data_IF_518128802624
#
_entry.id   IF_518128802624
#
_cell.length_a   1.000
_cell.length_b   1.000
_cell.length_c   1.000
_cell.angle_alpha   90.00
_cell.angle_beta   90.00
_cell.angle_gamma   90.00
#
_symmetry.space_group_name_H-M   'P 1'
#
loop_
_entity.id
_entity.type
_entity.pdbx_description
1 polymer ?
#
# COMPACT_ATOMS: atom_id res chain seq x y z
N UNK A 1 -28.35 -15.64 0.08
CA UNK A 1 -27.15 -15.52 -0.43
C UNK A 1 -26.67 -16.54 -1.89
N UNK A 2 -26.41 -18.41 -0.83
CA UNK A 2 -26.25 -19.51 -2.27
C UNK A 2 -27.18 -19.02 -3.37
N UNK A 3 -28.88 -18.98 -2.93
CA UNK A 3 -29.83 -18.40 -4.16
C UNK A 3 -29.79 -17.12 -4.79
N UNK A 4 -29.13 -16.45 -4.10
CA UNK A 4 -29.11 -15.22 -4.62
C UNK A 4 -28.05 -15.06 -6.01
N UNK A 5 -26.57 -15.44 -5.25
CA UNK A 5 -25.65 -15.82 -6.38
C UNK A 5 -26.14 -16.50 -7.71
N UNK A 6 -26.83 -17.63 -7.21
CA UNK A 6 -27.23 -18.76 -8.21
C UNK A 6 -28.04 -17.98 -9.29
N UNK A 7 -29.11 -17.21 -8.68
CA UNK A 7 -30.04 -16.30 -9.43
C UNK A 7 -29.02 -15.20 -10.64
N UNK A 8 -27.99 -14.68 -9.89
CA UNK A 8 -27.30 -13.63 -10.81
C UNK A 8 -26.23 -14.39 -11.56
N UNK A 9 -26.05 -16.13 -11.69
CA UNK A 9 -25.64 -16.79 -12.19
C UNK A 9 -26.31 -16.87 -13.63
N UNK A 10 -27.82 -16.79 -12.96
CA UNK A 10 -28.71 -17.89 -14.48
C UNK A 10 -28.99 -16.29 -15.41
N UNK A 11 -29.14 -15.12 -14.35
CA UNK A 11 -29.51 -14.20 -15.38
C UNK A 11 -27.78 -13.12 -16.00
N UNK A 12 -26.88 -14.08 -15.64
CA UNK A 12 -25.75 -13.73 -16.57
C UNK A 12 -25.52 -14.31 -17.39
N UNK A 13 -26.21 -16.00 -17.35
CA UNK A 13 -26.27 -16.88 -18.76
C UNK A 13 -27.54 -16.55 -19.21
N UNK A 14 -28.52 -15.99 -19.24
CA UNK A 14 -29.69 -15.37 -20.05
C UNK A 14 -28.91 -14.28 -20.72
N UNK A 15 -28.44 -13.47 -20.29
CA UNK A 15 -27.97 -12.23 -20.74
C UNK A 15 -26.46 -12.50 -22.13
N UNK A 16 -26.10 -13.65 -21.66
CA UNK A 16 -25.10 -14.03 -22.57
C UNK A 16 -25.59 -14.37 -23.93
N UNK A 17 -27.05 -15.56 -23.47
CA UNK A 17 -27.41 -16.45 -24.47
C UNK A 17 -28.08 -15.28 -25.38
N UNK A 18 -28.85 -14.11 -24.78
CA UNK A 18 -29.41 -13.11 -26.09
C UNK A 18 -28.01 -12.37 -26.55
N UNK A 19 -26.93 -11.85 -25.96
CA UNK A 19 -25.79 -11.66 -26.84
C UNK A 19 -25.53 -12.39 -27.70
N UNK A 20 -25.48 -13.81 -28.10
CA UNK A 20 -25.08 -14.46 -29.05
C UNK A 20 -26.60 -14.52 -29.90
N UNK A 21 -27.81 -14.14 -29.53
CA UNK A 21 -28.73 -13.94 -30.87
C UNK A 21 -28.66 -12.64 -31.39
N UNK A 22 -28.17 -11.59 -30.82
CA UNK A 22 -28.02 -10.17 -31.41
C UNK A 22 -26.89 -10.27 -31.56
N UNK A 23 -25.60 -10.72 -31.75
CA UNK A 23 -24.45 -10.82 -32.54
C UNK A 23 -24.67 -10.81 -33.80
N UNK A 24 -26.45 -11.41 -34.65
CA UNK A 24 -26.42 -11.01 -36.18
C UNK A 24 -26.99 -9.80 -36.30
N UNK A 25 -27.11 -9.29 -35.06
CA UNK A 25 -28.20 -7.78 -35.28
C UNK A 25 -27.70 -6.12 -34.89
N UNK A 26 -27.79 -5.50 -35.27
CA UNK A 26 -27.19 -4.37 -35.27
C UNK A 26 -26.09 -4.10 -33.56
N UNK A 27 -25.24 -3.07 -34.16
CA UNK A 27 -24.14 -2.87 -33.28
C UNK A 27 -24.58 -1.63 -31.85
N UNK A 28 -25.95 -1.41 -31.74
CA UNK A 28 -25.95 -0.76 -30.90
C UNK A 28 -26.76 -1.40 -29.29
N UNK A 29 -27.70 -2.42 -30.06
CA UNK A 29 -28.34 -3.27 -28.99
C UNK A 29 -27.40 -4.63 -28.37
N UNK A 30 -25.95 -4.63 -28.95
CA UNK A 30 -25.07 -5.28 -28.47
C UNK A 30 -23.98 -4.61 -27.52
N UNK A 31 -24.11 -2.99 -27.64
CA UNK A 31 -23.33 -2.58 -26.75
C UNK A 31 -24.14 -2.39 -25.28
N UNK A 32 -25.52 -1.86 -25.31
CA UNK A 32 -26.40 -2.20 -24.54
C UNK A 32 -26.20 -3.35 -23.47
N UNK A 33 -26.23 -4.53 -24.44
CA UNK A 33 -26.22 -5.84 -23.55
C UNK A 33 -24.73 -6.18 -23.12
N UNK A 34 -23.54 -5.29 -23.56
CA UNK A 34 -22.39 -5.43 -22.85
C UNK A 34 -22.09 -4.74 -21.68
N UNK A 35 -22.83 -3.74 -22.04
CA UNK A 35 -22.92 -2.67 -20.34
C UNK A 35 -23.85 -3.84 -19.14
N UNK A 36 -24.80 -4.27 -19.26
CA UNK A 36 -25.38 -4.96 -18.83
C UNK A 36 -24.48 -6.12 -18.30
N UNK A 37 -24.07 -6.80 -18.97
CA UNK A 37 -23.41 -7.99 -18.82
C UNK A 37 -22.29 -8.02 -17.71
N UNK A 38 -21.28 -6.42 -17.95
CA UNK A 38 -20.34 -5.93 -17.07
C UNK A 38 -20.90 -5.46 -15.54
N UNK A 39 -21.82 -4.93 -15.73
CA UNK A 39 -22.80 -4.81 -14.61
C UNK A 39 -22.86 -5.67 -13.78
N UNK A 40 -23.80 -7.17 -14.49
CA UNK A 40 -23.96 -8.10 -13.56
C UNK A 40 -22.35 -9.14 -13.22
N UNK A 41 -21.64 -9.00 -13.95
CA UNK A 41 -20.26 -9.58 -13.53
C UNK A 41 -19.72 -8.93 -12.15
N UNK A 42 -19.95 -7.38 -12.21
CA UNK A 42 -19.45 -6.85 -10.97
C UNK A 42 -20.43 -7.02 -9.74
N UNK A 43 -21.45 -7.19 -10.26
CA UNK A 43 -22.36 -7.57 -9.10
C UNK A 43 -21.97 -9.38 -8.66
N UNK A 44 -21.90 -10.01 -9.11
CA UNK A 44 -21.34 -11.38 -9.05
C UNK A 44 -20.29 -11.46 -8.24
N UNK A 45 -19.30 -10.79 -8.45
CA UNK A 45 -17.84 -10.46 -8.10
C UNK A 45 -18.03 -10.11 -6.75
N UNK A 46 -18.99 -8.95 -6.51
CA UNK A 46 -19.36 -8.73 -5.30
C UNK A 46 -19.58 -9.38 -3.89
N UNK A 47 -20.92 -10.07 -4.38
CA UNK A 47 -21.62 -11.06 -3.76
C UNK A 47 -20.76 -12.19 -3.50
N UNK A 48 -19.81 -12.67 -4.61
CA UNK A 48 -18.49 -14.11 -4.34
C UNK A 48 -17.77 -13.18 -3.24
N UNK A 49 -17.42 -12.10 -2.92
CA UNK A 49 -15.99 -11.32 -2.46
C UNK A 49 -17.16 -11.49 -0.59
N UNK A 50 -18.68 -11.03 -0.72
CA UNK A 50 -18.96 -10.49 0.35
C UNK A 50 -19.35 -12.32 0.88
N UNK A 51 -19.96 -13.42 0.08
CA UNK A 51 -19.87 -14.41 0.70
C UNK A 51 -18.46 -14.88 1.50
N UNK A 52 -17.65 -14.69 1.13
CA UNK A 52 -16.44 -14.95 1.42
C UNK A 52 -15.92 -14.62 2.71
N UNK A 53 -16.11 -13.52 2.74
CA UNK A 53 -15.90 -12.48 4.15
C UNK A 53 -17.06 -13.40 5.18
N UNK A 54 -17.88 -13.26 4.95
CA UNK A 54 -19.21 -13.62 5.94
C UNK A 54 -19.01 -15.17 6.26
N UNK A 55 -18.18 -15.97 4.93
CA UNK A 55 -17.68 -17.43 5.61
C UNK A 55 -16.58 -17.50 7.06
N UNK A 56 -15.63 -16.08 6.64
CA UNK A 56 -14.36 -16.34 7.32
C UNK A 56 -15.11 -15.93 8.51
N UNK A 57 -15.84 -14.66 8.79
CA UNK A 57 -16.47 -14.40 9.93
C UNK A 57 -17.03 -15.38 10.69
N UNK A 58 -17.84 -16.14 9.97
CA UNK A 58 -18.89 -16.99 10.37
C UNK A 58 -17.58 -18.22 11.23
N UNK A 59 -16.56 -18.95 10.47
CA UNK A 59 -15.25 -19.25 11.01
C UNK A 59 -14.53 -18.53 12.06
N UNK A 60 -14.32 -17.90 12.38
CA UNK A 60 -13.85 -16.49 13.44
C UNK A 60 -14.50 -16.62 14.72
N UNK A 61 -15.95 -16.53 14.53
CA UNK A 61 -17.16 -16.48 15.72
C UNK A 61 -16.88 -17.83 16.28
N UNK A 62 -16.91 -18.80 15.31
CA UNK A 62 -17.20 -20.27 15.58
C UNK A 62 -16.13 -20.64 16.76
N UNK A 63 -14.77 -20.33 16.07
CA UNK A 63 -13.58 -20.05 17.08
C UNK A 63 -13.20 -19.70 18.55
N UNK A 64 -13.32 -18.70 18.34
CA UNK A 64 -13.73 -17.50 19.61
C UNK A 64 -14.97 -17.86 20.37
N UNK A 65 -15.85 -18.62 20.08
CA UNK A 65 -17.00 -19.61 20.87
C UNK A 65 -16.84 -20.07 21.60
N UNK A 66 -15.73 -21.39 21.00
CA UNK A 66 -14.95 -22.73 21.73
C UNK A 66 -14.00 -22.21 22.27
N UNK A 67 -12.96 -20.92 22.10
CA UNK A 67 -12.02 -20.54 23.51
C UNK A 67 -12.61 -20.63 24.27
N UNK A 68 -13.63 -19.57 24.07
CA UNK A 68 -14.40 -19.03 25.42
C UNK A 68 -14.98 -20.35 26.35
N UNK A 69 -15.83 -21.32 25.38
CA UNK A 69 -15.95 -22.32 26.23
C UNK A 69 -15.04 -23.47 27.06
N UNK A 70 -13.90 -23.23 26.42
CA UNK A 70 -12.46 -24.00 27.27
C UNK A 70 -12.32 -23.38 28.68
N UNK A 71 -12.19 -21.78 28.20
CA UNK A 71 -12.06 -20.83 29.32
C UNK A 71 -12.64 -20.97 30.34
N UNK A 72 -13.98 -21.37 30.16
CA UNK A 72 -14.92 -20.97 31.05
C UNK A 72 -14.92 -22.78 31.80
N UNK A 73 -14.55 -22.98 31.82
CA UNK A 73 -14.70 -24.80 32.32
C UNK A 73 -13.61 -24.34 33.83
N UNK A 74 -14.72 -24.78 34.80
CA UNK A 74 -13.89 -24.47 36.10
C UNK A 74 -12.44 -25.07 36.33
N UNK A 75 -11.47 -24.48 36.32
CA UNK A 75 -10.09 -24.68 37.06
C UNK A 75 -10.39 -24.97 38.32
N UNK A 76 -10.14 -26.28 38.96
CA UNK A 76 -10.10 -26.55 40.63
C UNK A 76 -8.97 -25.80 41.06
N UNK A 77 -9.89 -25.03 42.36
CA UNK A 77 -9.38 -24.56 42.75
C UNK A 77 -8.07 -24.29 43.69
N UNK A 78 -6.94 -23.29 43.38
CA UNK A 78 -6.02 -23.08 44.15
C UNK A 78 -5.72 -21.87 44.39
N UNK A 79 -5.97 -21.23 45.93
CA UNK A 79 -5.15 -20.80 46.94
C UNK A 79 -5.25 -19.07 46.80
N UNK A 80 -5.64 -17.85 47.47
CA UNK A 80 -5.73 -16.93 47.77
C UNK A 80 -4.35 -16.36 48.30
N UNK A 81 -4.05 -15.43 47.49
CA UNK A 81 -2.35 -14.91 48.23
C UNK A 81 -3.19 -13.14 48.69
N UNK A 82 -2.67 -12.92 49.87
CA UNK A 82 -2.72 -11.69 50.11
C UNK A 82 -2.33 -10.20 49.28
N UNK A 83 -2.92 -8.57 49.22
CA UNK A 83 -2.65 -7.72 48.84
C UNK A 83 -1.57 -6.90 50.12
N UNK A 84 -0.94 -6.51 50.01
CA UNK A 84 -0.13 -5.62 50.16
C UNK A 84 -0.28 -4.05 50.04
N UNK A 85 -0.82 -3.28 51.28
CA UNK A 85 -0.62 -1.80 50.98
C UNK A 85 0.08 -0.99 50.42
N UNK A 86 1.19 -0.10 49.21
CA UNK A 86 2.23 1.17 49.27
C UNK A 86 1.81 2.59 49.81
N UNK A 87 2.55 3.13 50.63
CA UNK A 87 2.50 4.57 51.14
C UNK A 87 3.03 5.58 49.95
N UNK A 88 2.19 6.33 49.92
CA UNK A 88 3.13 7.57 49.75
C UNK A 88 3.85 8.27 49.74
N UNK A 89 4.89 8.80 49.30
CA UNK A 89 5.89 9.54 49.94
C UNK A 89 5.71 11.16 49.27
N UNK A 90 6.00 12.06 49.99
CA UNK A 90 5.96 13.78 49.37
C UNK A 90 6.65 14.19 48.59
N UNK A 91 6.73 15.44 47.75
CA UNK A 91 7.70 15.62 46.51
C UNK A 91 8.36 16.92 46.76
N UNK A 92 9.45 17.25 47.17
CA UNK A 92 10.43 18.97 47.25
C UNK A 92 10.25 19.68 45.80
N UNK A 93 9.96 20.54 45.91
CA UNK A 93 10.57 21.31 44.85
C UNK A 93 12.07 22.08 45.18
N UNK A 94 12.56 21.58 43.18
CA UNK A 94 13.43 22.79 43.09
C UNK A 94 14.05 22.54 41.67
N UNK A 95 14.07 23.60 40.92
CA UNK A 95 14.86 23.97 39.89
C UNK A 95 13.67 24.22 38.84
N UNK A 96 13.33 25.14 38.45
CA UNK A 96 12.96 25.46 36.91
C UNK A 96 14.13 26.04 35.76
N UNK A 97 13.71 25.57 34.75
CA UNK A 97 14.58 25.36 33.72
C UNK A 97 14.11 26.30 32.82
N UNK A 98 15.26 27.36 32.51
CA UNK A 98 14.85 28.41 31.57
C UNK A 98 14.31 28.27 30.34
N UNK A 99 14.69 27.29 29.90
CA UNK A 99 14.24 27.01 28.29
C UNK A 99 12.74 26.15 28.20
N UNK A 100 12.30 26.10 29.60
CA UNK A 100 10.97 26.06 29.56
C UNK A 100 9.95 26.83 30.06
N UNK A 101 10.77 27.63 30.29
CA UNK A 101 9.81 29.49 30.41
C UNK A 101 9.93 30.00 29.17
N UNK A 102 10.90 30.11 28.25
CA UNK A 102 10.66 30.66 26.80
C UNK A 102 9.79 29.91 26.42
N UNK A 103 9.64 28.09 26.38
CA UNK A 103 8.57 27.52 25.87
C UNK A 103 7.34 28.20 26.28
N UNK A 104 6.91 28.14 27.47
CA UNK A 104 5.84 28.72 27.92
C UNK A 104 5.23 30.49 27.33
N UNK A 105 6.52 31.33 27.42
CA UNK A 105 6.33 32.37 26.58
C UNK A 105 5.94 32.81 25.23
N UNK A 106 6.51 31.54 24.87
CA UNK A 106 5.72 31.53 22.85
C UNK A 106 4.89 31.03 22.46
N UNK A 107 3.97 30.10 23.86
CA UNK A 107 2.55 29.77 23.57
C UNK A 107 1.64 30.24 24.08
N UNK A 108 2.09 31.47 25.01
CA UNK A 108 1.23 32.36 25.74
C UNK A 108 1.24 33.46 24.42
N UNK A 109 1.91 33.92 24.01
CA UNK A 109 2.15 34.71 23.04
C UNK A 109 1.04 34.45 21.83
N UNK A 110 1.37 33.28 21.25
CA UNK A 110 0.58 32.34 20.04
C UNK A 110 -0.85 32.26 20.37
N UNK A 111 -1.33 32.01 21.66
CA UNK A 111 -2.60 31.77 22.42
C UNK A 111 -3.64 33.20 22.65
N UNK A 112 -2.37 34.42 22.70
CA UNK A 112 -3.09 35.66 23.26
C UNK A 112 -3.68 36.62 21.81
N UNK A 113 -2.68 36.34 20.83
CA UNK A 113 -3.06 36.65 19.25
C UNK A 113 -2.25 37.64 18.84
N UNK A 114 -0.93 38.41 19.80
CA UNK A 114 -0.62 39.47 19.92
C UNK A 114 0.57 39.29 18.92
N UNK A 115 0.86 39.05 17.71
CA UNK A 115 1.99 39.11 16.53
C UNK A 115 1.12 38.83 15.48
N UNK A 116 1.21 40.12 15.06
CA UNK A 116 0.83 40.49 13.11
C UNK A 116 2.60 40.33 12.34
N UNK A 117 2.59 38.69 12.05
CA UNK A 117 3.64 38.44 11.19
C UNK A 117 3.14 37.93 9.62
N UNK A 118 3.44 38.47 8.28
CA UNK A 118 3.21 38.41 7.77
C UNK A 118 3.28 36.81 6.82
N UNK A 119 2.24 36.52 6.57
CA UNK A 119 1.59 35.52 5.14
C UNK A 119 2.88 35.25 4.26
N UNK A 120 3.18 33.80 4.53
CA UNK A 120 4.03 33.00 3.65
C UNK A 120 4.33 31.75 4.02
N UNK A 121 3.05 30.80 3.21
CA UNK A 121 3.47 29.34 3.52
C UNK A 121 4.42 28.81 4.70
N UNK A 122 4.40 27.94 5.87
CA UNK A 122 4.94 27.73 6.22
C UNK A 122 4.93 26.21 6.67
N UNK A 123 6.13 25.52 7.01
CA UNK A 123 5.70 24.28 7.95
C UNK A 123 5.24 24.34 9.15
N UNK A 124 4.26 23.57 9.47
CA UNK A 124 3.89 23.49 11.09
C UNK A 124 4.58 22.21 11.86
N UNK A 125 5.51 22.45 12.16
CA UNK A 125 6.06 21.49 13.48
C UNK A 125 4.47 20.93 14.77
N UNK A 126 4.19 19.91 14.56
CA UNK A 126 3.26 19.47 15.53
C UNK A 126 4.18 18.56 16.44
N UNK A 127 3.84 19.05 18.09
CA UNK A 127 4.87 18.09 18.77
C UNK A 127 3.17 17.16 19.53
N UNK A 128 3.60 15.80 18.97
CA UNK A 128 2.39 14.89 20.20
C UNK A 128 3.16 14.39 21.09
N UNK A 129 2.69 14.31 22.35
CA UNK A 129 2.96 13.84 23.49
C UNK A 129 2.31 12.71 23.83
N UNK A 130 3.24 11.54 23.55
CA UNK A 130 2.69 10.05 23.93
C UNK A 130 3.11 9.75 25.52
N UNK A 131 2.34 9.64 26.45
CA UNK A 131 2.62 9.17 27.51
C UNK A 131 2.30 7.61 27.18
N UNK A 132 3.62 6.99 27.91
CA UNK A 132 3.35 5.47 27.48
C UNK A 132 3.68 4.80 28.94
N UNK A 133 3.24 5.53 30.07
CA UNK A 133 2.95 4.76 31.26
C UNK A 133 2.06 5.54 32.20
N UNK A 134 2.18 5.09 33.16
CA UNK A 134 1.16 5.40 34.89
C UNK A 134 1.89 7.16 35.06
N UNK A 135 3.12 7.05 34.84
CA UNK A 135 4.10 8.17 35.44
C UNK A 135 4.17 9.05 34.55
N UNK A 136 4.09 10.42 35.04
CA UNK A 136 3.94 11.70 33.86
C UNK A 136 5.61 12.08 33.36
N UNK A 137 6.48 11.34 34.07
CA UNK A 137 7.96 11.11 33.32
C UNK A 137 8.23 10.65 32.61
N UNK A 138 7.56 9.31 32.28
CA UNK A 138 7.84 8.94 30.52
C UNK A 138 7.04 9.40 29.19
N UNK A 139 7.10 10.72 29.12
CA UNK A 139 6.48 11.11 28.10
C UNK A 139 7.95 11.35 27.15
N UNK A 140 7.12 10.35 25.46
CA UNK A 140 7.90 11.00 24.34
C UNK A 140 7.72 11.55 23.68
N UNK A 141 8.42 12.89 23.24
CA UNK A 141 8.21 13.78 22.21
C UNK A 141 8.25 13.22 20.94
N UNK A 142 7.06 12.99 19.97
CA UNK A 142 7.37 12.70 18.48
C UNK A 142 7.57 14.42 17.59
N UNK A 143 8.39 14.49 17.43
CA UNK A 143 7.92 15.86 16.46
C UNK A 143 7.37 15.10 15.29
N UNK A 144 6.51 15.98 14.74
CA UNK A 144 5.61 15.75 13.09
C UNK A 144 5.74 16.91 12.25
N UNK A 145 6.16 17.15 11.21
CA UNK A 145 6.62 18.34 10.11
C UNK A 145 4.99 17.88 9.62
N UNK A 146 4.17 19.09 9.28
CA UNK A 146 2.77 18.83 8.31
C UNK A 146 3.12 20.23 7.44
N UNK A 147 2.61 19.83 6.14
CA UNK A 147 2.47 20.97 5.37
C UNK A 147 1.12 21.27 5.24
N UNK A 148 0.78 22.37 5.78
CA UNK A 148 -0.60 22.54 5.77
C UNK A 148 -1.03 23.31 4.59
N UNK A 149 -1.61 22.58 3.73
CA UNK A 149 -2.26 23.49 2.07
C UNK A 149 -3.95 24.05 2.82
N UNK A 150 -4.17 25.14 2.19
CA UNK A 150 -5.64 26.02 3.01
C UNK A 150 -6.47 24.45 2.38
N UNK A 151 -7.86 24.52 3.54
CA UNK A 151 -8.47 23.64 3.38
C UNK A 151 -9.96 24.12 2.45
N UNK A 152 -9.38 25.13 1.44
CA UNK A 152 -10.84 25.70 0.57
C UNK A 152 -10.67 25.08 -0.98
N UNK A 153 -9.93 24.01 -1.35
CA UNK A 153 -9.83 23.54 -2.68
C UNK A 153 -11.09 22.32 -2.43
N UNK A 154 -11.93 22.63 -2.63
CA UNK A 154 -13.11 20.90 -3.61
C UNK A 154 -12.49 20.35 -4.22
N UNK A 155 -13.07 18.95 -3.74
CA UNK A 155 -11.71 17.91 -3.92
C UNK A 155 -12.64 17.01 -4.80
N UNK A 156 -12.34 17.68 -5.79
CA UNK A 156 -13.18 16.89 -7.33
C UNK A 156 -13.09 15.04 -7.31
N UNK A 157 -14.52 14.69 -7.48
CA UNK A 157 -14.63 13.04 -7.53
C UNK A 157 -13.42 12.66 -8.77
N UNK A 158 -13.30 13.10 -9.50
CA UNK A 158 -12.10 13.02 -10.47
C UNK A 158 -10.37 12.42 -10.51
N UNK A 159 -10.09 13.13 -8.77
CA UNK A 159 -9.10 12.98 -8.33
C UNK A 159 -8.38 11.58 -8.07
N UNK A 160 -9.80 10.93 -7.39
CA UNK A 160 -9.78 9.48 -7.11
C UNK A 160 -9.56 8.22 -8.29
N UNK A 161 -9.78 8.41 -9.49
CA UNK A 161 -9.46 7.61 -10.76
C UNK A 161 -8.17 7.85 -11.09
N UNK A 162 -7.47 8.75 -10.83
CA UNK A 162 -6.44 8.59 -11.20
C UNK A 162 -5.28 8.73 -9.85
N UNK A 163 -5.80 8.34 -8.96
CA UNK A 163 -4.58 8.55 -7.46
C UNK A 163 -4.65 6.66 -7.34
N UNK A 164 -5.94 5.71 -7.40
CA UNK A 164 -5.80 4.46 -7.22
C UNK A 164 -4.82 3.38 -7.89
N UNK A 165 -4.49 4.03 -9.15
CA UNK A 165 -3.17 3.53 -9.85
C UNK A 165 -1.89 3.52 -9.75
N UNK A 166 -1.65 4.82 -8.96
CA UNK A 166 -0.14 5.54 -8.15
C UNK A 166 -0.01 6.05 -6.95
N UNK A 167 -1.25 5.49 -6.22
CA UNK A 167 -1.37 5.63 -4.71
C UNK A 167 -0.27 5.93 -4.17
N UNK A 168 0.74 5.20 -3.96
CA UNK A 168 2.35 4.56 -3.99
C UNK A 168 3.00 4.62 -4.86
N UNK A 169 4.32 5.62 -5.37
CA UNK A 169 5.59 5.09 -6.18
C UNK A 169 6.41 4.72 -5.52
N UNK A 170 5.67 3.37 -5.08
CA UNK A 170 6.60 2.19 -5.11
C UNK A 170 7.57 2.04 -5.88
N UNK A 171 7.47 2.46 -6.85
CA UNK A 171 8.46 2.71 -8.24
C UNK A 171 9.72 3.43 -7.94
N UNK A 172 9.32 4.49 -7.36
CA UNK A 172 10.37 5.52 -7.21
C UNK A 172 10.98 5.13 -5.62
N UNK A 173 10.28 4.44 -4.77
CA UNK A 173 11.23 3.61 -3.71
C UNK A 173 12.16 2.83 -4.28
N UNK A 174 11.69 1.93 -5.02
CA UNK A 174 12.34 0.67 -5.33
C UNK A 174 13.29 0.51 -6.25
N UNK A 175 13.28 2.13 -7.43
CA UNK A 175 14.48 2.33 -8.12
C UNK A 175 15.51 3.13 -6.85
N UNK A 176 14.79 3.77 -6.25
CA UNK A 176 16.15 4.63 -5.28
C UNK A 176 16.79 3.75 -4.21
N UNK A 177 15.77 2.43 -3.75
CA UNK A 177 16.81 1.62 -3.22
C UNK A 177 17.91 0.98 -3.99
N UNK A 178 17.77 0.29 -4.81
CA UNK A 178 18.81 0.22 -6.25
C UNK A 178 19.67 0.93 -6.17
N UNK A 179 19.21 2.14 -6.68
CA UNK A 179 20.41 3.22 -6.93
C UNK A 179 21.16 3.20 -5.66
N UNK A 180 20.70 3.81 -4.39
CA UNK A 180 21.42 3.90 -3.22
C UNK A 180 22.52 2.51 -3.03
N UNK A 181 21.85 1.09 -2.53
CA UNK A 181 22.89 0.03 -2.49
C UNK A 181 23.93 0.07 -3.68
N UNK A 182 23.51 0.56 -4.94
CA UNK A 182 25.14 0.71 -5.58
C UNK A 182 26.11 1.77 -5.19
N UNK A 183 25.41 2.95 -4.73
CA UNK A 183 26.21 4.10 -4.03
C UNK A 183 26.74 3.81 -3.21
N UNK A 184 26.47 3.12 -2.11
CA UNK A 184 26.98 2.57 -0.62
C UNK A 184 27.92 1.57 -1.15
N UNK A 185 28.28 0.68 -2.63
CA UNK A 185 29.05 -0.44 -2.82
C UNK A 185 28.95 -1.60 -2.89
N UNK A 186 27.14 -2.05 -2.20
CA UNK A 186 26.95 -3.48 -2.09
C UNK A 186 27.26 -3.95 -3.26
N UNK A 187 27.06 -3.83 -4.12
CA UNK A 187 27.21 -4.08 -5.73
C UNK A 187 28.63 -3.85 -6.28
N UNK A 188 29.79 -4.85 -6.64
CA UNK A 188 30.44 -4.72 -7.55
C UNK A 188 30.57 -3.82 -8.68
N UNK A 189 32.07 -2.92 -8.50
CA UNK A 189 31.82 -2.26 -10.31
C UNK A 189 32.14 -1.02 -10.34
N UNK A 190 33.11 -0.52 -11.10
CA UNK A 190 33.58 1.10 -11.50
C UNK A 190 33.11 1.67 -11.33
N UNK A 191 31.52 1.66 -12.29
CA UNK A 191 30.92 2.73 -12.29
C UNK A 191 29.24 2.37 -11.93
N UNK A 192 28.04 3.44 -11.83
CA UNK A 192 26.70 2.68 -11.64
C UNK A 192 26.14 1.75 -12.13
N UNK A 193 26.38 2.21 -13.88
CA UNK A 193 25.63 0.88 -14.88
C UNK A 193 26.53 -0.35 -14.47
N UNK A 194 27.53 -0.58 -14.13
CA UNK A 194 28.08 -1.83 -13.99
C UNK A 194 27.81 -2.42 -12.50
N UNK A 195 27.89 -2.00 -11.34
CA UNK A 195 26.87 -2.23 -10.47
C UNK A 195 25.41 -2.16 -10.52
N UNK A 196 24.58 -1.50 -10.98
CA UNK A 196 23.44 -1.94 -11.52
C UNK A 196 23.39 -2.98 -12.42
N UNK A 197 24.00 -3.50 -13.21
CA UNK A 197 23.99 -4.80 -13.77
C UNK A 197 24.41 -5.88 -13.29
N UNK A 198 25.57 -6.07 -12.15
CA UNK A 198 25.32 -6.54 -11.01
C UNK A 198 24.22 -7.07 -9.93
N UNK A 199 23.78 -5.80 -9.68
CA UNK A 199 21.97 -5.80 -8.66
C UNK A 199 21.30 -6.34 -9.28
N UNK A 200 21.05 -6.37 -10.83
CA UNK A 200 20.54 -7.02 -11.75
C UNK A 200 20.52 -8.99 -11.67
N UNK A 201 21.56 -8.79 -12.02
CA UNK A 201 22.29 -10.57 -11.99
C UNK A 201 21.56 -11.51 -10.67
N UNK A 202 21.88 -10.36 -9.65
CA UNK A 202 21.09 -11.00 -8.09
C UNK A 202 19.80 -10.72 -7.92
N UNK A 203 19.24 -9.93 -8.79
CA UNK A 203 17.47 -10.13 -8.22
C UNK A 203 17.15 -11.07 -9.61
N UNK A 204 17.55 -11.33 -10.73
CA UNK A 204 17.34 -12.62 -11.86
C UNK A 204 17.43 -13.56 -11.06
N UNK A 205 18.42 -13.93 -10.52
CA UNK A 205 19.08 -15.35 -9.60
C UNK A 205 17.94 -15.42 -8.43
N UNK A 206 17.43 -14.07 -7.82
CA UNK A 206 16.72 -14.56 -6.65
C UNK A 206 14.82 -14.52 -7.47
N UNK A 207 14.69 -14.26 -8.62
CA UNK A 207 13.46 -14.22 -9.31
C UNK A 207 13.54 -16.13 -9.72
N UNK A 208 14.32 -16.72 -9.96
CA UNK A 208 14.83 -17.84 -10.42
C UNK A 208 14.67 -19.08 -9.06
N UNK A 209 15.05 -18.81 -8.10
CA UNK A 209 15.28 -19.16 -7.24
C UNK A 209 13.47 -19.21 -6.08
N UNK A 210 13.08 -18.13 -6.29
CA UNK A 210 11.51 -17.45 -6.05
C UNK A 210 10.07 -18.25 -6.82
N UNK A 211 10.71 -18.88 -7.93
CA UNK A 211 9.63 -19.33 -9.20
C UNK A 211 8.91 -18.52 -9.55
N UNK A 212 8.99 -16.84 -10.41
CA UNK A 212 8.70 -15.78 -10.16
C UNK A 212 8.93 -15.59 -11.68
N UNK A 213 8.40 -14.70 -12.53
CA UNK A 213 7.97 -14.39 -13.85
C UNK A 213 8.58 -12.86 -13.79
N UNK A 214 9.37 -11.99 -14.07
CA UNK A 214 9.61 -10.33 -14.40
C UNK A 214 9.83 -9.81 -15.71
N UNK A 215 8.90 -9.11 -16.14
CA UNK A 215 9.23 -8.12 -17.10
C UNK A 215 10.43 -7.66 -17.49
N UNK A 216 11.19 -7.08 -16.51
CA UNK A 216 12.71 -6.70 -16.25
C UNK A 216 13.32 -7.50 -16.59
N UNK A 217 14.09 -6.69 -18.22
CA UNK A 217 15.21 -7.30 -18.99
C UNK A 217 16.81 -6.63 -18.38
N UNK A 218 16.94 -5.95 -17.90
CA UNK A 218 18.12 -5.29 -17.43
C UNK A 218 17.97 -3.47 -16.80
N UNK A 219 19.00 -3.50 -16.16
CA UNK A 219 19.45 -1.92 -15.23
C UNK A 219 20.24 -1.18 -15.49
N UNK A 220 19.85 -0.28 -16.27
CA UNK A 220 20.98 0.77 -16.30
C UNK A 220 19.60 2.26 -16.02
N UNK A 221 20.89 3.35 -16.05
CA UNK A 221 20.70 4.81 -15.38
C UNK A 221 19.62 5.05 -16.58
N UNK A 222 19.49 4.93 -17.55
CA UNK A 222 18.71 5.02 -19.14
C UNK A 222 17.17 4.58 -18.32
N UNK A 223 17.58 2.90 -17.99
CA UNK A 223 16.10 2.22 -17.74
C UNK A 223 15.60 2.50 -16.54
N UNK A 224 16.40 3.39 -15.31
CA UNK A 224 15.82 4.09 -14.16
C UNK A 224 15.36 5.35 -14.49
N UNK A 225 15.34 5.63 -14.87
CA UNK A 225 15.26 7.13 -15.89
C UNK A 225 15.68 8.03 -15.25
N UNK A 226 17.11 7.68 -15.45
CA UNK A 226 18.42 8.62 -14.60
C UNK A 226 18.85 9.41 -15.88
N UNK A 227 18.91 10.58 -16.50
CA UNK A 227 20.08 11.60 -16.64
C UNK A 227 21.54 11.04 -16.23
N UNK A 228 21.52 11.15 -15.60
CA UNK A 228 23.22 11.83 -14.74
C UNK A 228 23.02 10.77 -13.45
N UNK A 229 24.51 9.85 -13.03
CA UNK A 229 24.76 9.36 -11.57
C UNK A 229 23.95 10.13 -10.43
N UNK A 230 23.38 11.49 -10.82
CA UNK A 230 22.64 12.42 -9.84
C UNK A 230 21.70 12.47 -10.00
N UNK A 231 20.91 11.86 -10.84
CA UNK A 231 19.17 12.15 -11.37
C UNK A 231 18.63 11.29 -10.34
N UNK A 232 17.26 11.92 -10.51
CA UNK A 232 16.42 10.59 -9.59
C UNK A 232 15.67 9.31 -10.27
N UNK A 233 16.35 8.32 -9.51
CA UNK A 233 15.47 6.93 -10.19
C UNK A 233 14.19 7.59 -9.99
N UNK A 234 13.14 7.30 -11.05
CA UNK A 234 11.81 7.26 -11.11
C UNK A 234 11.24 6.11 -11.98
N UNK A 235 11.88 4.84 -12.32
CA UNK A 235 11.18 4.33 -13.01
C UNK A 235 12.07 2.66 -12.56
N UNK A 236 11.87 1.52 -13.20
CA UNK A 236 12.24 0.31 -12.84
C UNK A 236 12.43 -0.26 -14.25
N UNK A 237 12.64 0.26 -15.35
CA UNK A 237 12.53 0.32 -16.79
C UNK A 237 11.46 0.94 -17.65
N UNK A 238 11.85 2.32 -18.12
CA UNK A 238 10.50 2.92 -18.64
C UNK A 238 9.79 2.52 -19.48
N UNK A 239 10.09 1.52 -20.18
CA UNK A 239 8.77 0.71 -21.34
C UNK A 239 8.04 -0.79 -20.71
N UNK A 240 8.75 -1.26 -19.54
CA UNK A 240 8.65 -2.66 -19.33
C UNK A 240 8.45 -2.99 -17.51
N UNK A 241 8.81 -1.75 -16.73
CA UNK A 241 8.53 -2.25 -15.54
C UNK A 241 6.92 -1.63 -15.40
N UNK A 242 7.02 -2.94 -15.03
CA UNK A 242 5.34 -2.97 -14.89
C UNK A 242 5.02 -2.85 -13.35
N UNK A 243 3.27 -2.48 -12.85
CA UNK A 243 3.41 -2.51 -11.39
C UNK A 243 3.80 -4.01 -10.61
N UNK A 244 3.59 -5.14 -11.05
CA UNK A 244 3.96 -6.17 -10.79
C UNK A 244 5.23 -6.95 -10.47
N UNK A 245 6.54 -5.97 -11.35
CA UNK A 245 8.03 -5.95 -11.71
C UNK A 245 8.22 -5.03 -10.33
N UNK A 246 7.62 -3.93 -9.85
CA UNK A 246 7.55 -3.38 -8.87
C UNK A 246 7.53 -4.11 -7.53
N UNK A 247 6.19 -4.60 -7.45
CA UNK A 247 5.93 -6.17 -6.00
C UNK A 247 7.45 -6.97 -6.20
N UNK A 248 8.04 -7.56 -7.44
CA UNK A 248 9.02 -8.16 -7.26
C UNK A 248 10.40 -7.60 -6.82
N UNK A 249 10.71 -6.46 -7.09
CA UNK A 249 11.97 -5.67 -6.79
C UNK A 249 11.84 -5.31 -5.29
N UNK A 250 10.60 -5.14 -4.59
CA UNK A 250 10.76 -5.08 -3.46
C UNK A 250 10.40 -5.93 -2.40
N UNK A 251 9.76 -6.71 -2.94
CA UNK A 251 9.92 -8.28 -2.86
C UNK A 251 11.78 -9.16 -2.49
N UNK A 252 12.53 -8.90 -3.38
CA UNK A 252 13.97 -8.80 -3.61
C UNK A 252 14.79 -8.07 -2.34
N UNK A 253 14.41 -7.06 -2.59
CA UNK A 253 15.02 -5.98 -1.52
C UNK A 253 14.76 -6.78 -0.11
N UNK A 254 13.63 -6.77 0.29
CA UNK A 254 13.36 -7.30 1.79
C UNK A 254 14.64 -8.11 2.14
N UNK A 255 14.29 -9.56 1.25
CA UNK A 255 15.59 -10.46 1.38
C UNK A 255 16.85 -10.11 1.27
N UNK A 256 17.39 -8.99 0.25
CA UNK A 256 18.27 -8.87 0.42
C UNK A 256 19.24 -7.94 1.66
N UNK A 257 18.25 -6.70 1.99
CA UNK A 257 17.95 -6.46 3.16
C UNK A 257 18.21 -7.08 3.92
N UNK A 258 17.71 -8.51 4.40
CA UNK A 258 17.90 -9.54 5.74
C UNK A 258 19.21 -9.61 5.55
N UNK A 259 19.95 -10.13 4.41
CA UNK A 259 21.28 -11.04 4.28
C UNK A 259 22.36 -9.99 4.70
N UNK A 260 22.33 -8.07 4.62
CA UNK A 260 23.06 -7.78 4.93
C UNK A 260 23.31 -6.66 6.44
N UNK A 261 23.95 -6.38 7.41
CA UNK A 261 23.94 -5.71 8.62
C UNK A 261 23.74 -4.45 8.43
N UNK A 262 22.47 -4.01 8.69
CA UNK A 262 21.63 -2.62 8.54
C UNK A 262 21.79 -2.09 9.75
N UNK A 263 22.60 -2.61 10.89
CA UNK A 263 22.03 -2.34 12.13
C UNK A 263 23.36 -1.09 12.36
N UNK A 264 24.69 -1.09 11.54
CA UNK A 264 25.61 -0.17 11.28
C UNK A 264 25.78 1.12 10.84
N UNK A 265 24.22 1.27 9.89
CA UNK A 265 24.05 2.44 9.08
C UNK A 265 22.82 2.71 9.22
N UNK A 266 22.52 3.94 9.45
CA UNK A 266 20.63 4.32 9.74
C UNK A 266 19.98 4.66 8.28
N UNK A 267 21.17 4.53 7.56
CA UNK A 267 20.42 4.70 5.97
C UNK A 267 19.37 3.33 5.58
N UNK A 268 20.47 2.41 5.47
CA UNK A 268 20.26 1.32 5.34
C UNK A 268 19.27 0.37 6.55
N UNK A 269 18.69 1.18 7.67
CA UNK A 269 18.04 0.65 8.64
C UNK A 269 16.92 1.34 8.03
N UNK A 270 16.83 2.69 8.20
CA UNK A 270 15.45 3.22 7.30
C UNK A 270 15.30 2.81 5.95
N UNK A 271 16.13 2.02 5.15
CA UNK A 271 15.62 1.33 3.94
C UNK A 271 14.96 0.13 4.00
N UNK A 272 15.05 -0.52 4.79
CA UNK A 272 14.68 -1.73 5.41
C UNK A 272 13.65 -1.39 5.63
N UNK A 273 13.34 -0.47 6.53
CA UNK A 273 12.00 -0.15 7.65
C UNK A 273 10.99 -0.23 6.05
N UNK A 274 11.45 1.30 5.43
CA UNK A 274 10.31 1.99 3.97
C UNK A 274 10.32 0.50 3.24
N UNK A 275 11.18 -0.49 2.90
CA UNK A 275 10.82 -1.55 1.82
C UNK A 275 9.80 -2.95 2.86
N UNK A 276 10.20 -3.18 3.77
CA UNK A 276 9.52 -4.06 4.56
C UNK A 276 7.56 -3.60 5.02
N UNK A 277 7.88 -2.42 5.22
CA UNK A 277 6.27 -1.62 5.87
C UNK A 277 6.04 -1.16 4.12
N UNK A 278 6.23 -1.49 3.09
CA UNK A 278 5.73 -1.40 1.57
C UNK A 278 5.47 -2.89 1.26
N UNK A 279 6.23 -3.63 1.33
CA UNK A 279 5.51 -5.29 1.21
C UNK A 279 4.35 -5.45 2.75
N UNK A 280 4.84 -5.12 3.58
CA UNK A 280 3.52 -5.41 4.18
C UNK A 280 2.42 -4.83 4.32
N UNK A 281 2.44 -3.63 3.71
CA UNK A 281 1.08 -2.78 3.58
C UNK A 281 0.46 -3.73 2.05
N UNK A 282 1.14 -3.43 1.29
CA UNK A 282 0.16 -4.44 -0.33
C UNK A 282 0.20 -6.21 0.15
N UNK A 283 0.86 -6.80 0.91
CA UNK A 283 0.65 -7.97 1.07
C UNK A 283 -0.73 -7.80 1.98
N UNK A 284 -0.74 -7.50 2.38
CA UNK A 284 -2.07 -7.21 3.89
C UNK A 284 -3.42 -6.42 2.97
N UNK A 285 -3.16 -5.91 2.17
CA UNK A 285 -4.36 -4.60 0.98
C UNK A 285 -4.81 -6.37 0.39
N UNK A 286 -3.73 -7.18 -0.48
CA UNK A 286 -4.21 -8.10 -1.11
C UNK A 286 -4.79 -9.14 -0.86
N UNK A 287 -4.50 -9.27 0.25
CA UNK A 287 -4.99 -10.38 0.83
C UNK A 287 -6.30 -10.43 1.68
N UNK A 288 -7.25 -8.56 1.37
CA UNK A 288 -8.20 -8.38 1.92
C UNK A 288 -8.93 -8.32 0.90
N UNK A 289 -10.24 -8.27 0.37
CA UNK A 289 -11.08 -8.32 -0.67
C UNK A 289 -11.43 -6.90 -0.88
N UNK A 290 -12.58 -6.55 -0.86
CA UNK A 290 -12.71 -4.82 -1.51
C UNK A 290 -13.20 -4.67 0.17
N UNK A 291 -13.65 -4.91 1.27
CA UNK A 291 -13.25 -4.36 2.46
C UNK A 291 -11.91 -4.94 3.52
N UNK A 292 -11.58 -3.71 4.38
CA UNK A 292 -10.14 -4.17 4.82
C UNK A 292 -10.58 -4.39 6.39
N UNK A 293 -10.96 -5.52 6.90
CA UNK A 293 -11.55 -5.58 8.69
C UNK A 293 -10.54 -5.88 9.10
N UNK A 294 -10.36 -5.84 10.22
CA UNK A 294 -9.68 -6.12 11.68
C UNK A 294 -9.45 -7.76 11.17
N UNK A 295 -7.73 -8.45 11.62
CA UNK A 295 -6.79 -7.97 11.88
C UNK A 295 -6.01 -7.03 11.13
N UNK A 296 -6.52 -7.39 9.41
CA UNK A 296 -5.63 -7.08 8.91
C UNK A 296 -5.67 -5.53 8.64
N UNK A 297 -6.52 -4.72 8.85
CA UNK A 297 -6.67 -3.20 8.83
C UNK A 297 -5.58 -2.80 9.59
N UNK A 298 -5.83 -2.94 11.31
CA UNK A 298 -4.17 -2.97 11.93
C UNK A 298 -3.35 -2.74 11.33
N UNK A 299 -2.98 -3.84 10.75
CA UNK A 299 -1.35 -4.34 10.51
C UNK A 299 -1.32 -3.04 8.91
N UNK A 300 -2.21 -2.85 8.01
CA UNK A 300 -2.42 -1.94 6.47
C UNK A 300 -1.94 -0.64 7.57
N UNK A 301 -2.75 -0.38 8.44
CA UNK A 301 -2.65 1.34 8.83
C UNK A 301 -1.08 1.43 9.51
N UNK A 302 -0.58 0.19 10.67
CA UNK A 302 0.97 0.74 11.12
C UNK A 302 1.77 0.75 9.56
N UNK A 303 1.60 -0.34 8.76
CA UNK A 303 2.40 -0.53 7.59
C UNK A 303 2.13 0.80 6.80
N UNK A 304 1.57 1.21 6.24
CA UNK A 304 1.02 2.53 5.87
C UNK A 304 1.97 3.74 6.30
N UNK A 305 1.63 4.00 7.75
CA UNK A 305 2.78 4.83 8.69
C UNK A 305 3.92 4.77 8.71
N UNK A 306 4.74 3.73 9.07
CA UNK A 306 5.50 3.27 8.73
C UNK A 306 6.16 3.91 7.61
N UNK A 307 5.92 3.30 6.25
CA UNK A 307 6.26 3.46 4.95
C UNK A 307 6.27 5.06 4.91
N UNK A 308 5.49 5.73 4.98
CA UNK A 308 5.53 7.01 5.08
C UNK A 308 6.48 7.66 5.83
N UNK A 309 6.72 7.29 6.68
CA UNK A 309 8.09 7.94 8.10
C UNK A 309 8.94 7.62 7.42
N UNK A 310 9.52 6.58 6.93
CA UNK A 310 10.79 5.99 6.56
C UNK A 310 11.14 6.35 5.28
N UNK A 311 10.22 6.64 4.30
CA UNK A 311 10.33 6.92 3.25
C UNK A 311 11.02 8.80 3.29
N UNK A 312 9.88 9.55 4.16
CA UNK A 312 10.49 11.10 4.28
C UNK A 312 11.60 10.87 5.09
N UNK A 313 11.85 10.04 6.06
CA UNK A 313 13.25 10.05 6.64
C UNK A 313 14.55 9.73 5.48
N UNK A 314 14.57 8.74 4.71
CA UNK A 314 15.31 8.38 3.68
C UNK A 314 15.44 9.76 2.77
N UNK A 315 14.39 10.04 2.20
CA UNK A 315 14.62 11.46 1.34
C UNK A 315 15.10 12.65 2.13
N UNK A 316 14.72 13.12 3.27
CA UNK A 316 15.72 14.09 4.13
C UNK A 316 17.18 13.15 4.51
N UNK A 317 17.58 12.22 5.02
CA UNK A 317 18.78 11.61 5.22
C UNK A 317 19.79 12.01 3.33
N UNK A 318 19.08 11.23 2.67
CA UNK A 318 19.93 11.30 1.06
C UNK A 318 19.88 13.08 0.61
N UNK A 319 19.22 14.07 1.16
CA UNK A 319 18.95 15.31 0.31
C UNK A 319 20.83 15.92 1.69
N UNK A 320 20.75 15.50 2.88
CA UNK A 320 21.78 16.29 3.34
C UNK A 320 23.22 15.13 2.52
N UNK A 321 23.11 14.36 2.15
CA UNK A 321 23.95 13.76 1.87
C UNK A 321 24.26 14.11 0.57
N UNK A 322 23.70 14.99 -0.32
CA UNK A 322 23.72 15.70 -1.48
C UNK A 322 23.58 14.68 -2.96
N UNK A 323 22.37 13.37 -2.23
CA UNK A 323 22.12 12.03 -3.15
C UNK A 323 20.40 12.68 -3.57
N UNK A 324 20.23 13.03 -5.00
CA UNK A 324 18.51 12.76 -5.38
C UNK A 324 18.14 11.24 -5.58
N UNK A 325 17.72 10.88 -4.82
CA UNK A 325 17.32 9.63 -4.75
C UNK A 325 15.69 9.27 -4.53
N UNK A 326 15.54 9.80 -3.17
CA UNK A 326 14.17 9.65 -2.66
C UNK A 326 13.26 10.83 -2.82
N UNK A 327 12.85 11.18 -3.97
CA UNK A 327 11.88 12.22 -4.31
C UNK A 327 10.42 12.02 -3.81
N UNK A 328 10.29 13.64 -3.06
CA UNK A 328 9.48 13.24 -2.58
C UNK A 328 8.52 14.34 -2.88
N UNK A 329 7.33 13.63 -3.44
CA UNK A 329 6.12 14.27 -4.57
C UNK A 329 4.62 14.22 -3.82
N UNK A 330 3.90 15.08 -4.61
CA UNK A 330 2.55 15.23 -3.60
C UNK A 330 1.57 13.91 -3.54
N UNK A 331 2.04 12.97 -4.02
CA UNK A 331 1.54 11.76 -3.85
C UNK A 331 1.59 10.70 -2.85
N UNK A 332 2.75 11.39 -1.97
CA UNK A 332 2.58 10.64 -0.76
C UNK A 332 1.93 11.34 0.50
N UNK A 333 1.56 12.50 -0.08
CA UNK A 333 0.04 12.45 0.84
C UNK A 333 -1.10 12.06 0.11
N UNK A 334 -0.79 11.14 -0.43
CA UNK A 334 -2.04 10.81 -1.02
C UNK A 334 -2.30 9.68 -0.74
N UNK A 335 -0.97 8.69 0.21
CA UNK A 335 -0.85 7.46 0.83
C UNK A 335 -1.14 7.82 2.50
N UNK A 336 -1.27 8.99 3.39
CA UNK A 336 -1.73 9.51 4.11
C UNK A 336 -3.09 9.71 4.11
N UNK A 337 -3.91 9.81 2.89
CA UNK A 337 -5.48 10.33 3.03
C UNK A 337 -5.81 9.05 2.90
N UNK A 338 -5.34 7.73 2.12
CA UNK A 338 -5.67 6.25 1.99
C UNK A 338 -5.60 5.81 3.46
N UNK A 339 -4.37 5.96 4.27
CA UNK A 339 -4.87 5.58 5.73
C UNK A 339 -5.30 6.06 6.64
N UNK A 340 -5.91 7.67 6.09
CA UNK A 340 -7.06 8.05 7.08
C UNK A 340 -8.25 7.60 6.54
N UNK A 341 -8.74 7.56 5.99
CA UNK A 341 -9.73 6.89 5.18
C UNK A 341 -9.71 5.52 5.62
N UNK A 342 -8.87 4.61 5.49
CA UNK A 342 -8.96 3.01 5.96
C UNK A 342 -9.21 3.27 7.49
N UNK A 343 -9.01 4.44 8.68
CA UNK A 343 -8.83 4.46 9.60
C UNK A 343 -10.43 4.97 10.33
N UNK A 344 -10.97 5.12 8.87
CA UNK A 344 -12.86 5.82 9.50
C UNK A 344 -13.60 4.33 9.66
N UNK A 345 -14.42 4.33 10.64
CA UNK A 345 -15.44 3.55 10.76
C UNK A 345 -14.82 1.96 11.19
N UNK A 346 -15.41 1.20 11.10
CA UNK A 346 -15.00 -0.59 11.52
C UNK A 346 -14.53 -1.51 10.59
N UNK A 347 -14.84 -0.41 9.18
CA UNK A 347 -14.41 -1.15 7.89
C UNK A 347 -13.53 -0.34 7.04
N UNK A 348 -12.41 -0.91 6.48
CA UNK A 348 -12.03 -0.12 5.61
C UNK A 348 -11.97 -0.09 4.08
N UNK A 349 -12.71 0.84 3.31
CA UNK A 349 -12.68 0.49 1.52
C UNK A 349 -10.99 -0.19 1.19
N UNK A 350 -10.88 -1.04 0.71
CA UNK A 350 -9.47 -1.54 -0.22
C UNK A 350 -9.42 -0.14 -0.90
N UNK A 351 -8.05 0.37 -1.03
CA UNK A 351 -7.74 1.53 -1.96
C UNK A 351 -7.03 0.42 -2.99
N UNK A 352 -6.75 -0.63 -3.24
CA UNK A 352 -6.36 -1.50 -4.52
C UNK A 352 -7.90 -1.40 -5.17
N UNK A 353 -8.87 -1.48 -4.93
CA UNK A 353 -10.08 -1.44 -5.73
C UNK A 353 -10.18 -0.32 -6.45
N UNK A 354 -9.48 0.96 -6.88
CA UNK A 354 -8.93 1.60 -7.03
C UNK A 354 -8.14 1.82 -8.17
N UNK A 355 -7.01 0.17 -8.16
CA UNK A 355 -5.92 0.46 -8.50
C UNK A 355 -5.76 -0.37 -10.35
N UNK A 356 -5.62 0.33 -10.95
CA UNK A 356 -5.27 0.03 -12.71
C UNK A 356 -4.41 -0.92 -12.48
N UNK A 357 -3.79 -2.17 -11.57
CA UNK A 357 -2.84 -2.80 -12.09
C UNK A 357 -3.58 -4.25 -12.23
N UNK A 358 -4.90 -4.63 -12.13
CA UNK A 358 -5.82 -5.72 -12.73
C UNK A 358 -6.22 -5.16 -13.71
N UNK A 359 -6.82 -4.08 -14.16
CA UNK A 359 -7.17 -3.41 -15.39
C UNK A 359 -5.92 -3.72 -16.60
N UNK A 360 -4.64 -3.37 -16.27
CA UNK A 360 -3.40 -3.35 -17.02
C UNK A 360 -3.31 -4.87 -17.65
N UNK A 361 -3.40 -5.61 -16.95
CA UNK A 361 -3.16 -7.17 -16.79
C UNK A 361 -4.46 -7.52 -17.91
N UNK A 362 -5.35 -6.97 -17.32
CA UNK A 362 -6.68 -7.71 -18.05
C UNK A 362 -6.60 -7.10 -19.54
N UNK A 363 -6.70 -5.56 -19.62
CA UNK A 363 -5.98 -4.89 -20.73
C UNK A 363 -5.12 -5.85 -21.72
N UNK A 364 -3.65 -5.89 -21.19
CA UNK A 364 -2.89 -6.85 -22.11
C UNK A 364 -3.18 -7.93 -22.16
N UNK A 365 -4.35 -9.03 -21.48
CA UNK A 365 -4.30 -10.29 -21.93
C UNK A 365 -5.62 -10.27 -22.78
N UNK A 366 -6.26 -9.11 -23.06
CA UNK A 366 -7.11 -8.93 -24.37
C UNK A 366 -6.52 -8.50 -25.64
N UNK A 367 -5.59 -7.25 -25.19
CA UNK A 367 -4.82 -7.15 -26.63
C UNK A 367 -4.06 -7.95 -27.26
N UNK A 368 -3.36 -8.96 -26.33
CA UNK A 368 -3.01 -10.45 -26.88
C UNK A 368 -4.11 -10.93 -28.02
N UNK A 369 -5.49 -11.18 -27.37
CA UNK A 369 -5.96 -12.00 -28.12
C UNK A 369 -6.62 -11.48 -28.92
N UNK A 370 -6.56 -9.85 -29.06
CA UNK A 370 -7.18 -9.15 -30.28
C UNK A 370 -6.49 -9.48 -31.24
N UNK A 371 -5.00 -9.80 -31.13
CA UNK A 371 -3.97 -9.84 -32.54
C UNK A 371 -4.15 -11.47 -32.92
N UNK A 372 -5.06 -12.57 -32.48
CA UNK A 372 -4.77 -13.51 -33.06
C UNK A 372 -6.47 -13.94 -33.84
N UNK A 373 -6.85 -12.82 -33.92
CA UNK A 373 -8.54 -12.41 -34.80
C UNK A 373 -8.23 -11.95 -35.82
N UNK A 374 -9.19 -12.37 -36.82
CA UNK A 374 -9.65 -11.58 -38.39
C UNK A 374 -9.73 -9.90 -37.79
N UNK A 375 -9.21 -9.24 -38.82
CA UNK A 375 -9.52 -7.56 -38.32
C UNK A 375 -11.08 -7.60 -38.37
N UNK A 376 -11.64 -8.06 -39.08
CA UNK A 376 -12.93 -7.30 -39.38
C UNK A 376 -14.20 -7.97 -38.48
N UNK A 377 -13.24 -9.20 -37.77
CA UNK A 377 -14.56 -10.13 -36.70
C UNK A 377 -13.41 -9.66 -35.51
N UNK A 378 -12.47 -8.49 -35.39
CA UNK A 378 -11.70 -8.58 -34.05
C UNK A 378 -12.37 -8.57 -32.72
N UNK A 379 -12.91 -7.57 -32.84
CA UNK A 379 -13.95 -7.08 -31.39
C UNK A 379 -15.05 -8.52 -30.72
N UNK A 380 -15.57 -9.07 -32.41
CA UNK A 380 -16.37 -9.81 -31.59
C UNK A 380 -15.70 -11.07 -31.14
N UNK A 381 -14.73 -11.32 -31.91
CA UNK A 381 -13.88 -12.70 -31.70
C UNK A 381 -13.17 -12.47 -30.35
N UNK A 382 -12.56 -11.10 -30.15
CA UNK A 382 -11.57 -11.23 -29.10
C UNK A 382 -12.74 -11.05 -27.92
N UNK A 383 -14.01 -11.16 -27.99
CA UNK A 383 -14.71 -10.74 -26.88
C UNK A 383 -15.15 -12.37 -26.75
N UNK A 384 -15.66 -13.17 -27.51
CA UNK A 384 -15.74 -14.64 -27.49
C UNK A 384 -14.82 -15.18 -27.17
N UNK A 385 -13.94 -15.20 -27.42
CA UNK A 385 -11.97 -16.27 -26.47
C UNK A 385 -12.08 -15.26 -25.26
N UNK A 386 -12.19 -14.13 -25.09
CA UNK A 386 -12.05 -13.24 -23.57
C UNK A 386 -13.16 -14.50 -22.59
N UNK A 387 -14.38 -14.35 -23.23
CA UNK A 387 -15.46 -15.19 -22.53
C UNK A 387 -15.29 -16.86 -22.22
N UNK A 388 -14.53 -17.46 -22.94
CA UNK A 388 -14.43 -18.54 -22.94
C UNK A 388 -13.11 -19.05 -21.99
N UNK A 389 -12.22 -17.97 -21.87
CA UNK A 389 -11.05 -18.11 -21.00
C UNK A 389 -11.66 -17.90 -19.76
N UNK A 390 -12.68 -16.98 -20.04
CA UNK A 390 -13.09 -16.57 -18.11
C UNK A 390 -13.90 -18.01 -17.76
N UNK A 391 -14.78 -18.29 -18.54
CA UNK A 391 -15.65 -19.76 -18.51
C UNK A 391 -15.10 -20.75 -18.02
N UNK A 392 -13.83 -21.13 -18.32
CA UNK A 392 -12.80 -21.96 -17.62
C UNK A 392 -12.05 -21.90 -16.52
N UNK A 393 -12.07 -20.27 -16.25
CA UNK A 393 -11.68 -19.89 -15.51
C UNK A 393 -12.20 -20.16 -13.71
N UNK A 394 -13.62 -19.89 -13.98
CA UNK A 394 -14.94 -19.95 -13.65
C UNK A 394 -14.82 -21.34 -12.76
N UNK A 395 -14.97 -22.45 -14.08
CA UNK A 395 -15.08 -24.28 -13.80
C UNK A 395 -13.90 -24.24 -12.71
N UNK A 396 -12.82 -23.78 -13.27
CA UNK A 396 -11.66 -24.38 -11.76
C UNK A 396 -11.59 -24.07 -10.34
N UNK A 397 -12.07 -22.71 -9.74
CA UNK A 397 -12.75 -22.48 -8.69
C UNK A 397 -13.80 -22.84 -7.96
N UNK A 398 -15.15 -23.75 -9.08
CA UNK A 398 -15.81 -24.81 -8.30
C UNK A 398 -15.33 -25.91 -8.02
#
# INVERSE_FOLDING_TARGET
>A
MANEVTQKADQFEDLYSKLLKIQHKAKDELTALMVQCTQTDVACNYLLVRSRIELEWRQDVNAMTIKAKKQAEPKASSERVPLRDRKRGEFNASKKDPESELACELLHDYVSGAASVPNRGGLVACATYECMGESPLECSVSLSFYMVMKEEDNVDDHLWLKAGSHAFRSKDLAASAVVLLCKLGHFQGRCLNSRLATAYAEFTAWVGRSKKTTGIDWWSKLKLDMASDNDWPTSLGSSNGKACDTALVLGWLEEFLGTIECARNDLLQGLKVAVVSSNAFFRNMRACGLWVTEPHRAVVLAAAKSMCEAYGYLASKCFTMRMKLFRLRPKIHFQQHITMLLNLGDVGFSALNFSCWSDEDYIGRVSRLSRTCHPRTMALRCLEKALVLYSIQFKKIR
#
